data_IF_393275596722
#
_entry.id   IF_393275596722
#
_cell.length_a   1.000
_cell.length_b   1.000
_cell.length_c   1.000
_cell.angle_alpha   90.00
_cell.angle_beta   90.00
_cell.angle_gamma   90.00
#
_symmetry.space_group_name_H-M   'P 1'
#
loop_
_entity.id
_entity.type
_entity.pdbx_description
1 polymer ?
#
# COMPACT_ATOMS: atom_id res chain seq x y z
N UNK A 1 47.45 7.51 -7.28
CA UNK A 1 46.61 6.30 -7.13
C UNK A 1 45.08 6.72 -7.74
N UNK A 2 44.86 5.78 -8.78
CA UNK A 2 43.67 5.65 -9.30
C UNK A 2 42.92 6.39 -10.49
N UNK A 3 42.83 5.49 -11.77
CA UNK A 3 42.14 5.48 -13.05
C UNK A 3 40.91 6.21 -13.27
N UNK A 4 40.58 6.69 -14.32
CA UNK A 4 40.30 5.81 -15.76
C UNK A 4 39.19 7.65 -16.89
N UNK A 5 39.81 7.71 -17.80
CA UNK A 5 38.71 7.33 -18.48
C UNK A 5 39.24 7.12 -20.35
N UNK A 6 38.25 6.19 -20.77
CA UNK A 6 38.56 5.16 -21.95
C UNK A 6 38.86 5.44 -23.04
N UNK A 7 39.47 5.17 -23.90
CA UNK A 7 39.54 4.21 -25.17
C UNK A 7 38.08 3.75 -25.82
N UNK A 8 38.28 4.34 -27.24
CA UNK A 8 38.62 3.72 -28.09
C UNK A 8 37.85 4.73 -29.36
N UNK A 9 38.65 4.63 -30.44
CA UNK A 9 38.94 4.01 -32.13
C UNK A 9 38.07 4.48 -32.73
N UNK A 10 38.44 5.19 -34.06
CA UNK A 10 39.93 5.27 -34.67
C UNK A 10 39.69 5.53 -36.30
N UNK A 11 40.87 5.48 -36.78
CA UNK A 11 41.10 5.79 -38.24
C UNK A 11 40.55 6.52 -39.14
N UNK A 12 40.83 7.13 -40.33
CA UNK A 12 40.86 7.39 -41.52
C UNK A 12 41.26 9.12 -42.17
N UNK A 13 41.97 9.21 -43.12
CA UNK A 13 42.90 10.15 -43.86
C UNK A 13 41.88 11.17 -44.00
N UNK A 14 42.20 12.48 -44.02
CA UNK A 14 42.73 13.22 -44.90
C UNK A 14 43.25 14.68 -44.76
N UNK A 15 44.69 15.07 -45.25
CA UNK A 15 45.57 15.93 -44.74
C UNK A 15 44.62 17.37 -45.69
N UNK A 16 44.51 18.37 -45.22
CA UNK A 16 45.24 19.33 -45.32
C UNK A 16 45.53 20.45 -44.39
N UNK A 17 47.06 20.62 -45.27
CA UNK A 17 47.98 21.55 -44.60
C UNK A 17 46.87 23.17 -45.01
N UNK A 18 47.00 24.43 -43.34
CA UNK A 18 48.37 25.12 -43.65
C UNK A 18 48.78 25.84 -42.61
N UNK A 19 49.83 26.31 -41.79
CA UNK A 19 50.29 26.75 -41.23
C UNK A 19 49.69 28.22 -40.64
N UNK A 20 49.57 28.33 -39.81
CA UNK A 20 50.58 28.39 -38.53
C UNK A 20 51.38 30.16 -38.46
N UNK A 21 51.01 30.80 -37.61
CA UNK A 21 51.64 32.08 -36.62
C UNK A 21 50.69 32.76 -35.54
N UNK A 22 51.04 32.35 -34.24
CA UNK A 22 50.84 33.62 -33.18
C UNK A 22 51.27 34.83 -33.56
N UNK A 23 50.65 35.65 -32.68
CA UNK A 23 52.03 36.76 -32.36
C UNK A 23 50.96 37.73 -31.29
N UNK A 24 51.80 37.58 -30.12
CA UNK A 24 50.93 38.58 -28.86
C UNK A 24 51.24 40.03 -29.59
N UNK A 25 50.66 40.87 -28.95
CA UNK A 25 50.84 42.54 -29.04
C UNK A 25 50.41 43.18 -27.44
N UNK A 26 51.66 42.82 -27.21
CA UNK A 26 51.90 44.19 -26.03
C UNK A 26 51.21 45.73 -26.28
N UNK A 27 50.83 46.49 -25.44
CA UNK A 27 49.77 47.28 -25.22
C UNK A 27 50.81 49.03 -25.75
N UNK A 28 50.08 49.66 -26.00
CA UNK A 28 50.59 51.32 -26.20
C UNK A 28 49.33 52.11 -25.58
N UNK A 29 49.71 52.71 -24.58
CA UNK A 29 49.64 54.36 -23.89
C UNK A 29 49.65 55.22 -25.43
N UNK A 30 48.97 56.33 -25.06
CA UNK A 30 48.96 56.77 -25.41
C UNK A 30 47.68 58.10 -26.14
N UNK A 31 47.20 59.17 -25.77
CA UNK A 31 46.19 60.46 -26.33
C UNK A 31 44.75 59.93 -25.98
N UNK A 32 44.29 59.28 -25.26
CA UNK A 32 42.94 60.27 -24.65
C UNK A 32 43.02 61.75 -24.81
N UNK A 33 42.80 62.55 -25.99
CA UNK A 33 42.53 63.76 -25.77
C UNK A 33 41.17 63.56 -25.12
N UNK A 34 40.89 64.39 -24.30
CA UNK A 34 39.74 65.14 -23.21
C UNK A 34 39.55 65.83 -24.63
N UNK A 35 38.13 65.42 -24.91
CA UNK A 35 37.40 66.63 -25.66
C UNK A 35 36.14 66.55 -24.79
N UNK A 36 35.73 67.20 -23.56
CA UNK A 36 34.58 67.69 -23.14
C UNK A 36 34.59 69.34 -23.84
N UNK A 37 33.32 69.29 -24.97
CA UNK A 37 33.15 70.47 -25.78
C UNK A 37 31.92 69.85 -26.61
N UNK A 38 30.86 70.04 -26.53
CA UNK A 38 29.77 69.71 -27.44
C UNK A 38 28.48 69.32 -26.23
N UNK A 39 28.05 69.58 -25.18
CA UNK A 39 27.06 70.71 -25.40
C UNK A 39 26.26 70.69 -26.42
N UNK A 40 25.37 69.91 -26.43
CA UNK A 40 24.05 69.71 -27.60
C UNK A 40 23.14 70.10 -26.32
N UNK A 41 23.20 71.71 -25.88
CA UNK A 41 22.56 71.67 -24.78
C UNK A 41 21.30 72.14 -24.86
N UNK A 42 20.72 70.63 -24.96
CA UNK A 42 19.35 70.98 -24.16
C UNK A 42 19.55 71.82 -22.86
N UNK A 43 18.79 72.62 -21.89
CA UNK A 43 18.86 72.80 -20.37
C UNK A 43 18.79 71.57 -19.71
N UNK A 44 19.98 71.04 -18.87
CA UNK A 44 19.44 70.00 -17.92
C UNK A 44 18.21 70.25 -17.43
N UNK A 45 16.88 69.34 -17.31
CA UNK A 45 15.73 69.54 -16.45
C UNK A 45 16.52 68.29 -15.47
N UNK A 46 16.29 69.37 -14.48
CA UNK A 46 16.61 68.76 -13.06
C UNK A 46 15.19 67.73 -13.04
N UNK A 47 15.08 66.13 -12.68
CA UNK A 47 14.05 65.16 -12.39
C UNK A 47 13.74 65.71 -10.65
N UNK A 48 12.87 65.67 -10.21
CA UNK A 48 11.80 65.65 -9.03
C UNK A 48 12.01 64.32 -8.35
N UNK A 49 12.05 64.34 -7.15
CA UNK A 49 11.91 62.99 -6.38
C UNK A 49 10.79 62.40 -7.20
N UNK A 50 9.49 62.16 -7.01
CA UNK A 50 8.27 62.05 -8.21
C UNK A 50 8.26 61.18 -9.39
N UNK A 51 9.37 62.65 -10.13
CA UNK A 51 10.02 62.34 -11.60
C UNK A 51 11.15 60.80 -11.74
N UNK A 52 11.55 60.88 -10.72
CA UNK A 52 12.55 59.38 -10.10
C UNK A 52 11.78 58.32 -9.74
N UNK A 53 10.24 58.59 -8.98
CA UNK A 53 9.82 57.56 -8.34
C UNK A 53 10.57 57.16 -6.76
N UNK A 54 11.27 58.17 -6.66
CA UNK A 54 11.88 57.91 -4.98
C UNK A 54 11.32 58.93 -3.75
N UNK A 55 10.94 57.88 -3.12
CA UNK A 55 9.72 58.49 -1.83
C UNK A 55 10.97 58.74 -0.80
N UNK A 56 12.24 58.30 -0.69
CA UNK A 56 13.10 58.33 0.25
C UNK A 56 14.82 58.22 -0.27
N UNK A 57 15.70 58.85 0.89
CA UNK A 57 17.02 58.62 0.32
C UNK A 57 17.45 59.76 -0.40
N UNK A 58 18.64 59.42 -0.83
CA UNK A 58 19.45 60.89 -1.78
C UNK A 58 19.72 60.00 -2.89
N UNK A 59 19.08 60.99 -4.23
CA UNK A 59 18.97 60.40 -5.39
C UNK A 59 19.19 61.87 -6.06
N UNK A 60 19.88 61.10 -7.56
CA UNK A 60 20.72 62.39 -8.31
C UNK A 60 19.58 62.53 -9.04
N UNK A 61 19.44 64.22 -9.16
CA UNK A 61 18.17 64.87 -10.26
C UNK A 61 18.68 64.53 -11.82
N UNK A 62 19.78 63.65 -11.90
CA UNK A 62 20.40 64.06 -13.31
C UNK A 62 21.39 65.32 -14.01
N UNK A 63 21.11 66.23 -13.05
CA UNK A 63 22.12 67.49 -13.86
C UNK A 63 23.23 67.66 -12.75
N UNK A 64 23.67 66.81 -11.46
CA UNK A 64 24.68 67.07 -10.94
C UNK A 64 24.08 67.33 -9.57
N UNK A 65 23.00 67.78 -9.19
CA UNK A 65 22.78 67.83 -7.84
C UNK A 65 21.96 66.45 -7.29
N UNK A 66 21.82 66.71 -5.98
CA UNK A 66 21.25 65.43 -5.23
C UNK A 66 20.23 65.89 -4.81
N UNK A 67 19.60 65.23 -4.78
CA UNK A 67 17.38 65.56 -4.38
C UNK A 67 17.59 64.84 -2.59
N UNK A 68 17.08 65.06 -1.67
CA UNK A 68 16.77 64.13 -0.36
C UNK A 68 15.10 64.43 -0.51
N UNK A 69 14.86 63.45 -0.46
CA UNK A 69 13.55 62.49 -1.35
C UNK A 69 13.26 62.03 -0.06
N UNK A 70 13.67 62.69 1.52
CA UNK A 70 13.14 62.10 2.99
C UNK A 70 13.61 60.85 3.50
N UNK A 71 13.45 60.74 4.09
CA UNK A 71 13.33 59.66 5.42
C UNK A 71 12.49 58.67 5.27
N UNK A 72 12.10 57.47 6.04
CA UNK A 72 11.47 56.44 6.15
C UNK A 72 11.22 56.16 7.58
N UNK A 73 9.59 56.47 7.92
CA UNK A 73 9.51 56.09 9.52
C UNK A 73 9.34 54.76 9.83
N UNK A 74 10.05 54.84 11.21
CA UNK A 74 10.46 53.26 11.26
C UNK A 74 8.91 52.67 11.94
N UNK A 75 8.68 51.29 11.34
CA UNK A 75 10.39 50.21 11.02
C UNK A 75 9.99 50.64 9.49
N UNK A 76 10.27 51.19 8.29
CA UNK A 76 10.85 51.11 7.07
C UNK A 76 12.26 51.46 7.26
N UNK A 77 12.52 51.31 6.44
CA UNK A 77 14.27 51.91 5.76
C UNK A 77 13.90 51.78 4.19
N UNK A 78 14.96 52.88 3.81
CA UNK A 78 14.84 53.50 2.41
C UNK A 78 15.89 52.14 1.67
N UNK A 79 15.05 51.68 1.11
CA UNK A 79 15.67 50.26 -0.11
C UNK A 79 15.16 49.06 0.72
N UNK A 80 14.46 49.21 1.79
CA UNK A 80 14.21 47.99 2.63
C UNK A 80 13.56 46.88 2.13
N UNK A 81 12.83 47.13 1.24
CA UNK A 81 11.37 46.15 0.69
C UNK A 81 12.32 45.61 -0.69
N UNK A 82 13.33 46.08 -1.24
CA UNK A 82 13.95 45.59 -2.26
C UNK A 82 14.04 46.22 -3.16
N UNK A 83 13.45 47.49 -3.34
CA UNK A 83 12.84 48.42 -3.90
C UNK A 83 13.51 49.76 -3.80
N UNK A 84 14.73 49.99 -4.61
CA UNK A 84 15.50 51.21 -3.90
C UNK A 84 14.81 52.61 -3.97
N UNK A 85 15.43 53.54 -3.11
CA UNK A 85 14.54 54.56 -3.10
C UNK A 85 13.45 54.78 -2.99
N UNK A 86 12.56 53.31 -2.39
CA UNK A 86 11.86 53.14 -1.69
C UNK A 86 11.47 53.29 -0.15
N UNK A 87 10.37 53.20 0.48
CA UNK A 87 10.52 53.19 1.60
C UNK A 87 10.15 51.41 2.14
N UNK A 88 10.57 50.64 2.68
CA UNK A 88 9.77 49.21 2.88
C UNK A 88 10.46 48.46 4.01
N UNK A 89 10.16 47.43 4.13
CA UNK A 89 10.38 46.86 5.48
C UNK A 89 11.87 45.52 5.39
N UNK A 90 12.91 45.56 6.06
CA UNK A 90 13.81 44.82 5.74
C UNK A 90 13.50 43.79 6.78
N UNK A 91 13.83 42.87 6.12
CA UNK A 91 13.52 41.20 7.22
C UNK A 91 15.25 40.93 7.30
N UNK A 92 15.30 40.37 8.51
CA UNK A 92 16.58 39.15 8.82
C UNK A 92 16.68 38.52 8.10
N UNK A 93 18.21 37.46 8.51
CA UNK A 93 18.12 36.38 7.42
C UNK A 93 17.54 35.58 7.59
N UNK A 94 16.63 35.31 8.54
CA UNK A 94 15.85 34.04 8.95
C UNK A 94 14.15 34.39 8.60
N UNK A 95 13.58 35.51 7.89
CA UNK A 95 12.18 36.29 7.88
C UNK A 95 12.66 36.56 6.38
N UNK A 96 11.23 36.51 5.49
CA UNK A 96 11.22 36.87 4.70
C UNK A 96 9.90 37.78 4.29
N UNK A 97 10.25 39.06 3.61
CA UNK A 97 8.83 40.15 3.37
C UNK A 97 7.99 39.52 2.37
N UNK A 98 6.85 39.46 3.37
CA UNK A 98 5.65 38.52 2.74
C UNK A 98 4.11 40.15 3.20
N UNK A 99 3.74 41.25 1.39
CA UNK A 99 3.54 42.33 1.57
C UNK A 99 3.16 43.04 2.91
N UNK A 100 4.73 43.53 3.42
CA UNK A 100 4.94 44.44 4.45
C UNK A 100 4.98 43.64 5.87
N UNK A 101 4.98 42.12 5.82
CA UNK A 101 4.94 41.66 6.87
C UNK A 101 6.30 40.39 7.28
N UNK A 102 7.39 40.41 7.82
CA UNK A 102 8.33 39.76 8.03
C UNK A 102 7.61 38.38 8.12
N UNK A 103 8.04 37.45 7.91
CA UNK A 103 7.24 35.80 8.45
C UNK A 103 8.71 35.14 8.63
N UNK A 104 8.64 33.76 9.00
CA UNK A 104 9.58 33.33 9.24
C UNK A 104 9.87 32.08 7.59
N UNK A 105 11.23 32.44 7.50
CA UNK A 105 11.52 31.54 6.18
C UNK A 105 11.01 29.67 5.98
N UNK A 106 10.58 29.62 7.44
CA UNK A 106 9.99 28.14 7.50
C UNK A 106 8.52 28.10 7.74
N UNK A 107 7.72 29.32 7.40
CA UNK A 107 6.59 28.96 7.70
C UNK A 107 5.91 28.67 6.37
N UNK A 108 5.11 26.89 6.54
CA UNK A 108 4.96 26.67 4.94
C UNK A 108 3.48 27.59 4.54
N UNK A 109 2.33 28.44 5.92
CA UNK A 109 1.73 28.98 4.97
C UNK A 109 1.38 30.11 4.38
N UNK A 110 3.40 30.63 4.31
CA UNK A 110 3.90 31.33 3.05
C UNK A 110 5.12 31.09 2.81
N UNK A 111 4.96 29.46 2.32
CA UNK A 111 6.27 28.97 1.18
C UNK A 111 7.72 28.32 2.26
N UNK A 112 8.58 27.83 1.70
CA UNK A 112 9.56 27.69 2.39
C UNK A 112 10.68 27.56 1.43
N UNK A 113 10.31 28.11 0.32
CA UNK A 113 11.63 28.70 -0.76
C UNK A 113 12.80 28.82 0.05
N UNK A 114 14.26 28.26 -0.45
CA UNK A 114 15.40 28.87 0.14
C UNK A 114 16.05 28.54 -0.96
N UNK A 115 16.54 29.30 -2.08
CA UNK A 115 16.56 30.49 -2.21
C UNK A 115 15.36 30.80 -2.48
N UNK A 116 14.76 32.40 -2.09
CA UNK A 116 13.87 32.62 -2.38
C UNK A 116 13.23 32.80 -3.88
N UNK A 117 12.38 32.61 -4.37
CA UNK A 117 11.76 33.48 -5.52
C UNK A 117 11.41 34.47 -6.28
N UNK A 118 11.86 35.65 -6.46
CA UNK A 118 12.06 36.87 -6.67
C UNK A 118 10.42 37.32 -7.06
N UNK A 119 9.65 36.48 -7.72
CA UNK A 119 8.57 36.55 -8.46
C UNK A 119 7.56 36.31 -7.32
N UNK A 120 7.54 35.51 -6.99
CA UNK A 120 6.22 34.82 -5.72
C UNK A 120 7.01 34.64 -4.42
N UNK A 121 7.99 35.02 -3.16
CA UNK A 121 8.33 34.71 -1.64
C UNK A 121 7.67 33.84 -1.15
N UNK A 122 6.44 34.39 -1.34
CA UNK A 122 5.24 34.03 -0.13
C UNK A 122 4.06 32.98 -0.69
N UNK A 123 4.72 32.04 -1.85
CA UNK A 123 3.50 30.94 -2.02
C UNK A 123 3.32 29.95 -1.01
N UNK A 124 1.91 29.94 -0.81
CA UNK A 124 1.98 29.07 0.69
C UNK A 124 2.05 27.22 -0.18
N UNK A 125 2.50 26.98 0.70
CA UNK A 125 2.97 25.00 0.88
C UNK A 125 1.35 24.19 0.33
N UNK A 126 1.63 23.90 -0.54
CA UNK A 126 0.73 22.92 -1.00
C UNK A 126 0.25 22.07 -0.04
N UNK A 127 -1.09 21.29 0.56
CA UNK A 127 -1.43 20.03 1.06
C UNK A 127 -2.82 19.44 1.15
N UNK A 128 -3.64 19.84 0.11
CA UNK A 128 -4.78 19.48 -0.05
C UNK A 128 -5.75 19.03 1.42
N UNK A 129 -6.47 18.03 1.33
CA UNK A 129 -7.01 17.12 2.46
C UNK A 129 -6.19 16.03 2.46
N UNK A 130 -6.52 15.87 4.27
CA UNK A 130 -5.94 14.96 4.70
C UNK A 130 -4.23 15.26 5.03
N UNK A 131 -3.91 16.15 4.29
CA UNK A 131 -2.29 16.77 4.31
C UNK A 131 -2.12 17.74 5.26
N UNK A 132 -1.03 17.95 5.93
CA UNK A 132 -0.84 19.18 6.78
C UNK A 132 0.98 19.85 5.80
N UNK A 133 0.80 20.79 5.52
CA UNK A 133 2.18 21.38 5.14
C UNK A 133 3.21 21.82 5.97
N UNK A 134 4.30 21.09 5.55
CA UNK A 134 6.08 21.64 6.70
C UNK A 134 6.72 21.72 5.68
N UNK A 135 7.80 22.62 5.99
CA UNK A 135 8.90 22.85 5.38
C UNK A 135 9.91 21.64 6.07
N UNK A 136 10.47 21.25 5.23
CA UNK A 136 12.19 19.74 5.47
C UNK A 136 13.01 21.06 4.50
N UNK A 137 14.18 21.37 4.80
CA UNK A 137 15.78 21.51 3.85
C UNK A 137 15.00 22.79 3.30
N UNK A 138 14.18 24.02 3.44
CA UNK A 138 13.85 24.96 2.29
C UNK A 138 12.87 24.71 1.68
N UNK A 139 12.21 23.27 1.44
CA UNK A 139 11.04 22.73 0.23
C UNK A 139 9.98 22.51 1.15
N UNK A 140 9.06 22.69 0.26
CA UNK A 140 7.80 22.36 0.76
C UNK A 140 7.54 20.51 0.93
N UNK A 141 7.04 20.68 2.05
CA UNK A 141 6.92 18.72 2.33
C UNK A 141 5.47 18.42 2.57
N UNK A 142 4.41 17.40 2.21
CA UNK A 142 3.74 17.20 2.65
C UNK A 142 3.79 15.72 3.71
N UNK A 143 2.94 16.20 4.62
CA UNK A 143 2.62 15.00 5.75
C UNK A 143 1.57 14.50 5.64
N UNK A 144 1.43 13.47 5.66
CA UNK A 144 0.07 13.00 5.36
C UNK A 144 -0.63 12.31 7.54
N UNK A 145 -1.65 12.63 6.98
CA UNK A 145 -2.74 12.30 8.09
C UNK A 145 -2.78 10.67 8.68
N UNK A 146 -2.19 9.67 9.58
CA UNK A 146 -2.04 8.53 9.81
C UNK A 146 -3.46 8.23 9.19
N UNK A 147 -2.98 7.10 8.13
CA UNK A 147 -3.99 6.24 7.38
C UNK A 147 -4.09 6.59 5.86
N UNK A 148 -3.39 7.84 5.83
CA UNK A 148 -4.02 8.20 4.40
C UNK A 148 -2.32 8.42 3.66
N UNK A 149 -2.23 8.28 1.91
CA UNK A 149 -1.16 8.29 1.22
C UNK A 149 -1.37 9.52 0.49
N UNK A 150 -0.63 10.06 -0.27
CA UNK A 150 -0.34 10.45 -1.47
C UNK A 150 0.42 10.01 -2.65
N UNK A 151 -0.61 9.14 -3.75
CA UNK A 151 -0.46 8.40 -4.45
C UNK A 151 -0.28 8.57 -5.52
N UNK A 152 -0.68 10.18 -5.94
CA UNK A 152 -0.60 11.11 -7.44
C UNK A 152 0.64 11.43 -7.30
N UNK A 153 1.38 11.55 -6.17
CA UNK A 153 2.93 12.46 -5.77
C UNK A 153 2.36 13.83 -6.23
N UNK A 154 1.17 14.77 -5.64
CA UNK A 154 0.75 15.80 -5.85
C UNK A 154 0.12 16.27 -4.60
N UNK A 155 0.94 17.10 -3.99
CA UNK A 155 0.84 18.09 -2.91
C UNK A 155 -0.66 18.89 -2.64
N UNK A 156 -1.04 19.22 -4.47
CA UNK A 156 -2.74 20.17 -4.59
C UNK A 156 -4.03 19.04 -4.10
N UNK A 157 -3.48 17.87 -4.65
CA UNK A 157 -4.57 17.26 -4.13
C UNK A 157 -4.64 16.63 -2.48
N UNK A 158 -3.21 16.54 -1.91
CA UNK A 158 -3.35 15.95 -0.44
C UNK A 158 -3.08 14.46 -0.41
N UNK A 159 -3.25 14.45 0.43
CA UNK A 159 -3.29 12.52 1.04
C UNK A 159 -4.66 12.25 0.81
N UNK A 160 -4.93 11.66 -0.75
CA UNK A 160 -5.69 11.51 -1.30
C UNK A 160 -6.60 10.11 -0.97
N UNK A 161 -6.14 9.28 -0.54
CA UNK A 161 -5.84 7.25 -0.74
C UNK A 161 -5.83 7.66 0.86
N UNK A 162 -6.69 6.47 1.29
CA UNK A 162 -7.04 5.81 2.28
C UNK A 162 -6.31 4.11 2.28
N UNK A 163 -4.99 4.29 3.06
CA UNK A 163 -4.30 3.01 3.51
C UNK A 163 -4.51 2.00 4.39
N UNK A 164 -5.97 2.00 4.51
CA UNK A 164 -6.89 1.06 5.38
C UNK A 164 -7.90 0.10 4.09
N UNK A 165 -7.45 0.66 3.07
CA UNK A 165 -8.49 -0.22 1.88
C UNK A 165 -7.41 -1.70 1.44
N UNK A 166 -8.57 -2.55 1.28
CA UNK A 166 -7.49 -3.33 0.75
C UNK A 166 -6.56 -3.39 -0.59
N UNK A 167 -7.15 -2.06 -1.33
CA UNK A 167 -6.33 -2.18 -2.86
C UNK A 167 -4.87 -1.37 -2.32
N UNK A 168 -4.75 -0.70 -1.03
CA UNK A 168 -3.77 0.26 -0.71
C UNK A 168 -3.78 -0.07 0.74
N UNK A 169 -3.46 -1.20 1.38
CA UNK A 169 -3.34 -1.44 2.24
C UNK A 169 -1.73 -1.34 3.28
N UNK A 170 -1.45 0.16 3.91
CA UNK A 170 -0.34 0.54 4.34
C UNK A 170 0.73 1.43 3.46
N UNK A 171 0.64 1.08 2.19
CA UNK A 171 1.00 2.17 1.19
C UNK A 171 -0.15 2.15 -0.35
N UNK A 172 0.14 3.07 -1.11
CA UNK A 172 -0.32 3.10 -2.38
C UNK A 172 -0.17 1.86 -3.23
N UNK A 173 -0.93 1.17 -3.52
CA UNK A 173 -0.61 0.24 -4.64
C UNK A 173 -1.13 -1.28 -3.84
N UNK A 174 -0.68 -0.95 -2.62
CA UNK A 174 -0.51 -1.85 -1.63
C UNK A 174 -1.56 -2.81 -1.95
N UNK A 175 -2.18 -4.20 -2.37
CA UNK A 175 -3.51 -4.73 -2.62
C UNK A 175 -3.25 -6.02 -1.98
N UNK A 176 -3.97 -6.46 -1.08
CA UNK A 176 -4.18 -7.21 -0.43
C UNK A 176 -4.51 -9.18 -0.97
N UNK A 177 -3.63 -10.00 -0.40
CA UNK A 177 -4.17 -10.79 -1.47
C UNK A 177 -5.52 -11.72 -1.26
N UNK A 178 -5.68 -11.99 -2.12
CA UNK A 178 -7.51 -12.72 -2.43
C UNK A 178 -7.66 -14.15 -2.09
N UNK A 179 -6.59 -15.03 -2.24
CA UNK A 179 -6.73 -15.79 -1.89
C UNK A 179 -6.61 -16.65 -0.35
N UNK A 180 -7.41 -17.50 -0.27
CA UNK A 180 -8.08 -18.51 0.87
C UNK A 180 -8.92 -17.70 2.18
N UNK A 181 -9.56 -16.69 1.64
CA UNK A 181 -10.69 -16.16 2.12
C UNK A 181 -11.19 -14.25 1.39
N UNK A 182 -11.50 -13.96 2.81
CA UNK A 182 -11.87 -12.35 2.27
C UNK A 182 -10.67 -11.24 2.87
N UNK A 183 -10.04 -10.88 1.71
CA UNK A 183 -9.36 -9.83 2.18
C UNK A 183 -9.75 -8.77 3.10
N UNK A 184 -8.62 -8.60 4.06
CA UNK A 184 -9.13 -7.02 5.01
C UNK A 184 -7.53 -6.50 5.26
N UNK A 185 -7.30 -5.53 5.53
CA UNK A 185 -6.48 -4.35 5.78
C UNK A 185 -6.85 -4.05 7.45
N UNK A 186 -5.97 -4.28 8.41
CA UNK A 186 -5.99 -4.10 9.75
C UNK A 186 -4.49 -3.88 9.83
N UNK A 187 -4.14 -2.50 10.75
CA UNK A 187 -3.33 -2.33 11.22
C UNK A 187 -2.31 -2.05 10.22
N UNK A 188 -2.65 -1.31 9.00
CA UNK A 188 -1.51 -1.04 7.91
C UNK A 188 -1.00 -2.75 7.17
N UNK A 189 -2.02 -3.89 7.76
CA UNK A 189 -1.52 -4.98 7.24
C UNK A 189 -2.45 -5.66 7.02
N UNK A 190 -2.04 -6.54 5.50
CA UNK A 190 -3.08 -7.59 4.90
C UNK A 190 -3.09 -8.65 5.98
N UNK A 191 -4.43 -8.95 5.93
CA UNK A 191 -5.00 -10.30 6.53
C UNK A 191 -5.87 -10.63 5.49
N UNK A 192 -5.89 -12.13 5.94
CA UNK A 192 -7.45 -12.55 5.50
C UNK A 192 -8.47 -13.38 6.47
N UNK A 193 -9.47 -13.24 6.11
CA UNK A 193 -10.63 -13.51 6.61
C UNK A 193 -10.87 -14.90 6.48
N UNK A 194 -10.70 -16.07 6.69
CA UNK A 194 -11.28 -17.67 6.50
C UNK A 194 -12.35 -17.93 7.27
N UNK A 195 -13.52 -17.66 6.29
CA UNK A 195 -14.33 -18.71 7.52
C UNK A 195 -14.74 -19.44 7.94
N UNK A 196 -14.75 -19.83 9.65
CA UNK A 196 -14.81 -21.37 9.79
C UNK A 196 -15.88 -21.55 10.70
N UNK A 197 -16.34 -22.93 10.91
CA UNK A 197 -17.09 -23.82 11.57
C UNK A 197 -16.48 -23.90 13.01
N UNK A 198 -17.36 -23.98 14.24
CA UNK A 198 -16.35 -24.47 14.82
C UNK A 198 -17.32 -25.23 16.22
N UNK A 199 -17.24 -26.49 16.11
CA UNK A 199 -18.26 -27.71 17.07
C UNK A 199 -17.47 -28.79 17.58
N UNK A 200 -17.45 -29.31 18.23
CA UNK A 200 -17.63 -30.23 19.45
C UNK A 200 -18.29 -31.66 19.13
N UNK A 201 -19.41 -31.83 18.00
CA UNK A 201 -20.28 -32.79 17.76
C UNK A 201 -20.68 -32.50 15.84
N UNK A 202 -20.35 -32.64 14.96
CA UNK A 202 -20.14 -33.11 13.61
C UNK A 202 -20.69 -34.26 13.60
N UNK A 203 -22.04 -34.44 12.80
CA UNK A 203 -22.66 -35.24 11.17
C UNK A 203 -22.92 -34.52 10.55
N UNK A 204 -22.58 -36.22 9.40
CA UNK A 204 -22.44 -35.93 8.02
C UNK A 204 -23.67 -36.98 7.93
N UNK A 205 -25.07 -37.00 7.42
CA UNK A 205 -25.60 -37.28 6.81
C UNK A 205 -25.92 -37.97 5.35
N UNK A 206 -26.29 -38.68 5.00
CA UNK A 206 -26.34 -39.33 3.30
C UNK A 206 -27.64 -39.82 3.31
N UNK A 207 -28.74 -39.05 2.41
CA UNK A 207 -29.53 -39.58 2.01
C UNK A 207 -29.70 -40.45 1.02
N UNK A 208 -30.54 -41.20 1.05
CA UNK A 208 -30.35 -42.81 -0.17
C UNK A 208 -30.35 -41.90 -1.10
N UNK A 209 -29.60 -42.76 -1.98
CA UNK A 209 -29.39 -42.62 -3.65
C UNK A 209 -29.46 -43.36 -4.14
N UNK A 210 -28.78 -43.02 -5.98
CA UNK A 210 -28.90 -43.98 -6.81
C UNK A 210 -27.49 -44.74 -6.68
N UNK A 211 -26.58 -44.74 -6.23
CA UNK A 211 -25.14 -45.12 -5.92
C UNK A 211 -24.56 -46.43 -5.82
N UNK A 212 -26.00 -46.81 -5.36
CA UNK A 212 -25.58 -48.40 -5.08
C UNK A 212 -24.71 -48.76 -3.85
N UNK A 213 -23.71 -49.43 -3.96
CA UNK A 213 -22.82 -50.14 -2.85
C UNK A 213 -21.34 -49.12 -2.95
N UNK A 214 -21.59 -48.00 -4.02
CA UNK A 214 -20.02 -47.14 -4.23
C UNK A 214 -20.40 -45.74 -3.67
N UNK A 215 -21.85 -46.10 -3.14
CA UNK A 215 -22.15 -44.18 -2.66
C UNK A 215 -22.10 -44.33 -0.63
N UNK A 216 -20.97 -44.79 -0.19
CA UNK A 216 -21.00 -44.87 1.24
C UNK A 216 -20.14 -43.78 2.10
N UNK A 217 -20.31 -43.28 2.99
CA UNK A 217 -19.43 -42.36 3.83
C UNK A 217 -18.11 -43.59 3.94
N UNK A 218 -17.03 -43.17 3.38
CA UNK A 218 -15.89 -44.22 3.54
C UNK A 218 -14.40 -43.11 4.36
N UNK A 219 -14.95 -41.67 4.24
CA UNK A 219 -13.98 -41.21 5.16
C UNK A 219 -14.69 -39.14 5.28
N UNK A 220 -14.15 -38.62 6.41
CA UNK A 220 -14.14 -37.28 6.81
C UNK A 220 -13.06 -37.07 6.78
N UNK A 221 -12.88 -35.81 6.64
CA UNK A 221 -11.17 -34.80 6.86
C UNK A 221 -11.74 -33.46 6.95
N UNK A 222 -10.72 -32.70 7.87
CA UNK A 222 -11.42 -31.49 8.41
C UNK A 222 -9.96 -30.40 7.70
N UNK A 223 -10.19 -29.42 6.67
CA UNK A 223 -9.55 -28.35 7.08
C UNK A 223 -9.09 -27.35 8.06
N UNK A 224 -7.61 -27.66 8.94
CA UNK A 224 -7.42 -26.47 9.94
C UNK A 224 -6.31 -26.26 10.12
N UNK A 225 -6.74 -24.73 10.46
CA UNK A 225 -5.66 -23.73 9.90
C UNK A 225 -4.59 -23.70 8.37
N UNK A 226 -5.35 -23.97 7.33
CA UNK A 226 -5.31 -23.74 6.24
C UNK A 226 -4.35 -25.57 5.42
N UNK A 227 -4.54 -26.48 6.34
CA UNK A 227 -4.26 -28.04 5.77
C UNK A 227 -5.03 -29.18 5.98
N UNK A 228 -5.11 -30.13 5.41
CA UNK A 228 -5.95 -31.09 5.50
C UNK A 228 -5.58 -32.28 6.45
N UNK A 229 -6.10 -32.23 7.66
CA UNK A 229 -5.66 -33.19 9.15
C UNK A 229 -6.14 -34.45 8.49
N UNK A 230 -5.07 -35.48 8.52
CA UNK A 230 -5.48 -36.82 8.65
C UNK A 230 -5.96 -37.43 9.96
N UNK A 231 -7.34 -38.35 9.42
CA UNK A 231 -7.72 -37.99 10.62
C UNK A 231 -7.40 -39.56 10.81
N UNK A 232 -7.26 -40.03 12.29
CA UNK A 232 -6.67 -41.70 12.58
C UNK A 232 -7.58 -42.32 13.97
N UNK A 233 -9.02 -42.30 13.95
CA UNK A 233 -9.86 -42.57 14.61
C UNK A 233 -10.37 -44.28 14.43
N UNK A 234 -9.44 -44.80 15.51
CA UNK A 234 -9.71 -46.18 15.12
C UNK A 234 -10.65 -46.88 16.49
N UNK A 235 -12.59 -46.86 16.58
CA UNK A 235 -13.51 -47.11 17.27
C UNK A 235 -14.10 -45.63 18.09
N UNK A 236 -14.83 -46.80 18.96
CA UNK A 236 -15.75 -45.71 19.69
C UNK A 236 -14.84 -44.38 20.40
N UNK A 237 -14.09 -44.64 20.69
CA UNK A 237 -12.90 -43.26 21.51
C UNK A 237 -11.63 -43.40 21.71
N UNK A 238 -11.16 -43.65 20.46
CA UNK A 238 -9.78 -43.46 20.13
C UNK A 238 -9.35 -42.80 18.83
N UNK A 239 -8.08 -42.36 18.92
CA UNK A 239 -7.23 -41.40 18.18
C UNK A 239 -7.68 -39.79 17.97
N UNK A 240 -7.70 -39.40 16.99
CA UNK A 240 -7.99 -37.88 16.69
C UNK A 240 -8.89 -37.73 15.73
N UNK A 241 -9.47 -36.52 15.38
CA UNK A 241 -10.06 -36.37 14.25
C UNK A 241 -10.13 -34.72 14.01
N UNK A 242 -9.45 -33.74 12.96
CA UNK A 242 -9.20 -32.58 12.78
C UNK A 242 -8.27 -32.01 13.79
N UNK A 243 -7.56 -32.76 14.60
CA UNK A 243 -6.64 -33.01 15.75
C UNK A 243 -6.81 -32.82 17.21
N UNK A 244 -7.84 -33.01 17.12
CA UNK A 244 -8.76 -33.26 18.48
C UNK A 244 -9.33 -34.34 18.90
N UNK A 245 -8.84 -34.84 20.21
CA UNK A 245 -9.00 -36.12 21.14
C UNK A 245 -10.61 -36.64 20.44
N UNK A 246 -10.87 -38.10 19.64
CA UNK A 246 -12.29 -38.19 19.57
C UNK A 246 -13.18 -39.11 21.05
N UNK A 247 -13.87 -38.94 21.11
CA UNK A 247 -15.08 -38.84 22.47
C UNK A 247 -15.99 -40.05 22.25
N UNK A 248 -16.38 -39.85 21.16
CA UNK A 248 -17.68 -41.24 20.37
C UNK A 248 -17.73 -40.75 19.27
N UNK A 249 -18.11 -41.96 18.51
CA UNK A 249 -18.42 -42.48 16.89
C UNK A 249 -19.54 -43.19 17.14
N UNK A 250 -20.96 -42.52 16.49
CA UNK A 250 -21.81 -43.04 16.09
C UNK A 250 -21.97 -42.98 14.62
N UNK A 251 -22.95 -44.74 14.31
CA UNK A 251 -23.60 -44.19 13.04
C UNK A 251 -25.17 -45.44 12.47
N UNK A 252 -25.17 -44.85 11.99
CA UNK A 252 -26.81 -45.54 11.33
C UNK A 252 -27.11 -45.90 10.19
N UNK A 253 -27.23 -46.70 9.60
CA UNK A 253 -27.71 -47.53 8.63
C UNK A 253 -26.92 -49.27 8.69
N UNK A 254 -26.99 -50.11 7.64
CA UNK A 254 -26.94 -51.27 7.27
C UNK A 254 -25.12 -51.34 7.96
N UNK A 255 -24.49 -50.14 8.34
CA UNK A 255 -23.17 -50.47 8.63
C UNK A 255 -23.14 -51.13 10.19
N UNK A 256 -24.64 -50.93 10.94
CA UNK A 256 -24.67 -51.85 11.87
C UNK A 256 -24.69 -53.28 11.61
N UNK A 257 -25.00 -54.14 10.54
CA UNK A 257 -24.86 -55.27 10.41
C UNK A 257 -23.68 -56.21 10.37
N UNK A 258 -22.56 -55.46 9.96
CA UNK A 258 -21.59 -56.58 9.98
C UNK A 258 -20.22 -55.66 10.52
N UNK A 259 -20.40 -55.10 12.01
CA UNK A 259 -19.12 -54.78 13.02
C UNK A 259 -18.68 -53.65 12.59
N UNK A 260 -18.40 -52.67 13.44
CA UNK A 260 -17.81 -51.59 13.97
C UNK A 260 -17.07 -50.21 12.48
N UNK A 261 -17.39 -48.81 13.08
CA UNK A 261 -17.32 -47.93 12.05
C UNK A 261 -16.21 -47.71 11.59
N UNK A 262 -15.03 -48.56 11.78
CA UNK A 262 -13.66 -48.70 11.49
C UNK A 262 -12.99 -47.95 10.05
N UNK A 263 -13.87 -47.88 9.19
CA UNK A 263 -13.22 -47.70 7.79
C UNK A 263 -13.30 -45.98 7.89
N UNK A 264 -14.31 -45.27 8.83
CA UNK A 264 -13.87 -43.60 8.78
C UNK A 264 -12.87 -43.18 8.26
N UNK A 265 -11.63 -43.25 9.02
CA UNK A 265 -10.70 -42.87 9.21
C UNK A 265 -8.86 -44.07 9.83
N UNK A 266 -8.46 -44.61 8.45
CA UNK A 266 -7.27 -44.83 8.49
C UNK A 266 -6.41 -44.63 7.49
N UNK A 267 -5.43 -44.13 7.84
CA UNK A 267 -4.13 -43.82 7.00
C UNK A 267 -2.89 -45.31 6.69
N UNK A 268 -3.70 -45.96 7.24
CA UNK A 268 -2.59 -47.61 6.85
C UNK A 268 -2.93 -48.40 5.70
N UNK A 269 -4.15 -47.99 5.37
CA UNK A 269 -4.24 -48.63 3.86
C UNK A 269 -4.07 -50.22 4.00
N UNK A 270 -4.71 -51.05 4.53
CA UNK A 270 -5.14 -52.20 4.40
C UNK A 270 -6.01 -52.80 5.16
N UNK A 271 -7.02 -53.03 4.21
CA UNK A 271 -8.24 -54.14 4.41
C UNK A 271 -8.18 -55.63 3.96
N UNK A 272 -7.54 -56.27 4.93
CA UNK A 272 -7.79 -57.16 4.58
C UNK A 272 -8.00 -58.40 5.83
N UNK A 273 -9.51 -58.64 5.77
CA UNK A 273 -9.94 -59.77 6.42
C UNK A 273 -10.93 -60.17 5.47
N UNK A 274 -11.33 -60.82 4.97
CA UNK A 274 -12.08 -61.92 3.94
C UNK A 274 -13.38 -62.08 4.01
N UNK A 275 -14.01 -62.08 3.48
CA UNK A 275 -15.81 -62.50 3.06
C UNK A 275 -15.99 -63.72 2.52
N UNK A 276 -16.50 -64.92 3.34
CA UNK A 276 -16.71 -66.09 2.07
C UNK A 276 -18.31 -65.98 2.14
N UNK A 277 -19.12 -66.36 1.17
CA UNK A 277 -20.46 -66.32 1.49
C UNK A 277 -21.45 -65.36 -0.32
N UNK A 278 -20.89 -64.72 -0.75
CA UNK A 278 -21.48 -63.83 -1.79
C UNK A 278 -22.81 -64.24 -1.73
N UNK A 279 -23.55 -62.81 -1.36
CA UNK A 279 -24.38 -61.98 -2.50
C UNK A 279 -24.81 -60.58 -1.41
N UNK A 280 -25.08 -59.82 -1.79
CA UNK A 280 -25.25 -58.54 -0.72
C UNK A 280 -26.47 -57.46 -1.62
N UNK A 281 -27.24 -57.34 -0.64
CA UNK A 281 -28.46 -56.20 -0.86
C UNK A 281 -28.40 -55.73 -0.02
N UNK A 282 -28.53 -53.93 -0.40
CA UNK A 282 -27.78 -52.50 0.38
C UNK A 282 -29.24 -51.54 -0.06
N UNK A 283 -29.43 -51.17 1.15
CA UNK A 283 -30.65 -50.08 0.79
C UNK A 283 -30.60 -49.20 2.40
N UNK A 284 -31.12 -47.42 2.32
CA UNK A 284 -31.32 -47.14 3.18
C UNK A 284 -30.26 -45.71 3.59
N UNK A 285 -30.79 -44.62 4.22
CA UNK A 285 -30.36 -43.69 5.09
C UNK A 285 -29.68 -43.59 5.86
N UNK A 286 -27.75 -42.88 5.32
CA UNK A 286 -26.76 -42.91 6.84
C UNK A 286 -26.55 -42.10 7.04
N UNK A 287 -26.18 -42.12 8.55
CA UNK A 287 -25.13 -40.87 8.89
C UNK A 287 -24.24 -41.08 9.81
N UNK A 288 -23.41 -40.56 9.67
CA UNK A 288 -22.06 -40.41 11.02
C UNK A 288 -22.05 -39.49 11.76
N UNK A 289 -22.11 -39.62 13.36
CA UNK A 289 -21.47 -38.30 13.88
C UNK A 289 -20.58 -39.17 14.76
N UNK A 290 -19.94 -37.52 15.54
CA UNK A 290 -18.68 -37.75 15.39
C UNK A 290 -18.44 -36.61 16.63
N UNK A 291 -18.13 -37.37 18.10
CA UNK A 291 -17.85 -35.82 18.87
C UNK A 291 -16.45 -36.12 19.36
N UNK A 292 -16.19 -35.34 19.04
CA UNK A 292 -14.28 -35.01 19.72
C UNK A 292 -14.06 -34.32 20.87
N UNK A 293 -13.15 -33.98 21.91
CA UNK A 293 -12.94 -33.26 23.32
C UNK A 293 -12.96 -32.25 23.02
N UNK A 294 -12.67 -31.18 22.08
CA UNK A 294 -12.97 -30.33 22.18
C UNK A 294 -13.11 -29.52 20.78
N UNK A 295 -14.10 -28.28 20.37
CA UNK A 295 -14.25 -28.01 18.93
C UNK A 295 -13.21 -27.84 18.17
N UNK A 296 -13.24 -28.36 16.92
CA UNK A 296 -12.52 -28.45 15.62
C UNK A 296 -12.79 -26.93 15.14
N UNK A 297 -11.67 -26.04 14.95
CA UNK A 297 -12.48 -24.91 13.75
C UNK A 297 -12.23 -25.40 12.58
N UNK A 298 -12.79 -25.45 11.99
CA UNK A 298 -12.88 -25.83 10.33
C UNK A 298 -13.05 -24.72 9.59
N UNK A 299 -12.15 -25.31 8.72
CA UNK A 299 -12.28 -24.02 7.15
C UNK A 299 -12.76 -24.74 6.20
N UNK A 300 -13.13 -26.36 6.07
CA UNK A 300 -13.45 -26.65 5.36
C UNK A 300 -13.92 -29.05 5.73
N UNK A 301 -14.24 -29.26 5.67
CA UNK A 301 -14.78 -30.58 5.48
C UNK A 301 -15.07 -31.34 4.26
N UNK A 302 -14.16 -32.16 4.16
CA UNK A 302 -13.88 -33.30 3.10
C UNK A 302 -14.65 -34.38 3.65
N UNK A 303 -15.75 -35.24 2.54
CA UNK A 303 -16.27 -36.35 2.91
C UNK A 303 -16.21 -37.05 1.83
N UNK A 304 -15.69 -38.77 1.57
CA UNK A 304 -15.37 -39.61 1.07
C UNK A 304 -13.78 -39.60 0.67
N UNK A 305 -12.96 -40.74 0.17
CA UNK A 305 -11.99 -41.16 0.09
C UNK A 305 -12.06 -42.40 -0.77
N UNK A 306 -10.22 -42.73 -0.57
CA UNK A 306 -10.17 -44.01 -2.16
C UNK A 306 -10.72 -45.20 -1.99
N UNK A 307 -11.42 -45.46 -2.65
CA UNK A 307 -12.09 -47.03 -2.59
C UNK A 307 -13.61 -46.58 -1.87
N UNK A 308 -13.91 -45.46 -2.18
CA UNK A 308 -15.44 -45.29 -2.25
C UNK A 308 -15.80 -44.02 -1.60
N UNK A 309 -17.08 -43.36 -1.94
CA UNK A 309 -17.21 -42.29 -2.35
C UNK A 309 -18.95 -42.07 -2.24
N UNK A 310 -19.22 -40.46 -1.76
CA UNK A 310 -20.89 -40.31 -1.64
C UNK A 310 -21.24 -39.16 -2.71
N UNK A 311 -22.76 -39.73 -2.94
CA UNK A 311 -23.24 -38.56 -3.73
C UNK A 311 -23.72 -37.47 -3.47
N UNK A 312 -24.71 -37.74 -2.52
CA UNK A 312 -24.81 -36.40 -2.06
C UNK A 312 -24.74 -36.22 -0.15
N UNK A 313 -24.28 -35.31 0.25
CA UNK A 313 -24.33 -34.97 2.07
C UNK A 313 -24.31 -33.66 2.19
N UNK A 314 -25.45 -34.15 3.33
CA UNK A 314 -25.47 -32.70 4.35
C UNK A 314 -24.60 -32.53 5.53
N UNK A 315 -23.72 -31.75 5.95
CA UNK A 315 -23.04 -31.71 6.65
C UNK A 315 -23.79 -30.63 8.51
N UNK A 316 -24.01 -31.47 9.38
CA UNK A 316 -24.17 -30.09 10.41
C UNK A 316 -23.30 -30.57 11.82
N UNK A 317 -23.42 -29.40 12.21
CA UNK A 317 -22.58 -28.71 13.86
C UNK A 317 -23.50 -28.96 14.98
N UNK A 318 -22.96 -29.46 16.32
CA UNK A 318 -23.03 -29.00 17.55
C UNK A 318 -22.73 -28.83 18.38
N UNK A 319 -22.88 -27.89 19.36
CA UNK A 319 -22.15 -27.82 20.80
C UNK A 319 -22.62 -28.88 21.80
N UNK A 320 -23.59 -29.43 21.78
CA UNK A 320 -24.11 -30.02 22.86
C UNK A 320 -24.31 -31.44 22.55
N UNK A 321 -24.23 -32.19 21.48
CA UNK A 321 -24.77 -32.90 20.35
C UNK A 321 -26.53 -32.97 20.47
N UNK A 322 -27.27 -32.20 20.70
CA UNK A 322 -28.72 -32.59 21.05
C UNK A 322 -29.29 -31.10 19.60
N UNK A 323 -28.70 -30.04 19.75
CA UNK A 323 -29.24 -29.03 19.07
C UNK A 323 -28.25 -28.69 17.94
N UNK A 324 -28.71 -29.04 16.47
CA UNK A 324 -27.99 -29.06 15.35
C UNK A 324 -28.13 -28.21 14.39
N UNK A 325 -27.06 -27.52 13.70
CA UNK A 325 -26.93 -26.58 12.79
C UNK A 325 -26.49 -26.93 11.30
N UNK A 326 -27.55 -26.83 10.12
CA UNK A 326 -27.38 -27.07 8.98
C UNK A 326 -26.16 -26.24 8.16
N UNK A 327 -24.96 -27.17 8.09
CA UNK A 327 -23.63 -26.36 7.83
C UNK A 327 -23.54 -26.27 6.22
N UNK A 328 -24.02 -27.22 5.46
CA UNK A 328 -24.31 -27.27 3.93
C UNK A 328 -24.42 -28.89 3.86
N UNK A 329 -24.63 -28.34 2.41
CA UNK A 329 -25.13 -30.10 1.71
C UNK A 329 -24.05 -30.21 0.51
N UNK A 330 -23.53 -31.06 0.14
CA UNK A 330 -22.57 -31.07 -1.22
C UNK A 330 -22.93 -32.76 -2.13
N UNK A 331 -22.35 -32.13 -3.28
CA UNK A 331 -22.99 -33.39 -3.98
C UNK A 331 -21.96 -33.44 -5.05
N UNK A 332 -21.94 -34.85 -5.80
CA UNK A 332 -20.85 -34.78 -6.93
C UNK A 332 -22.03 -35.63 -8.23
N UNK A 333 -21.52 -35.52 -9.15
CA UNK A 333 -22.05 -36.21 -10.59
C UNK A 333 -21.95 -37.65 -10.56
N UNK A 334 -20.66 -38.02 -10.23
CA UNK A 334 -20.26 -39.36 -10.10
C UNK A 334 -20.48 -40.07 -8.38
N UNK A 335 -20.63 -41.05 -8.50
CA UNK A 335 -20.85 -41.96 -7.16
C UNK A 335 -19.48 -42.36 -6.73
N UNK A 336 -18.19 -41.43 -7.09
CA UNK A 336 -16.98 -41.90 -6.83
C UNK A 336 -15.97 -40.84 -6.64
N UNK A 337 -16.86 -39.82 -6.61
CA UNK A 337 -16.06 -38.04 -5.95
C UNK A 337 -16.32 -38.20 -4.84
N UNK A 338 -15.25 -37.02 -4.30
CA UNK A 338 -15.04 -36.57 -2.81
C UNK A 338 -15.85 -35.60 -2.52
N UNK A 339 -16.93 -35.11 -1.71
CA UNK A 339 -17.48 -33.87 -1.48
C UNK A 339 -16.69 -32.94 -0.98
N UNK A 340 -16.64 -31.93 -1.45
CA UNK A 340 -15.90 -30.61 -0.15
C UNK A 340 -16.77 -29.65 0.17
N UNK A 341 -17.28 -29.33 1.63
CA UNK A 341 -18.29 -27.87 2.06
C UNK A 341 -17.83 -27.49 2.47
N UNK A 342 -17.51 -26.24 2.30
CA UNK A 342 -17.10 -25.30 3.08
C UNK A 342 -17.88 -23.96 3.91
N UNK A 343 -17.52 -23.20 4.45
CA UNK A 343 -18.34 -22.24 5.29
C UNK A 343 -18.82 -21.37 3.99
#
# INVERSE_FOLDING_TARGET
MLRVVCSVGGIGFLAALVLGCGDAASGDASNARDVDAGSDSAPCAPKTCVQLGASCGAVSDGCSEVLDCGECVAPESCGGGGVSNACGLTCDGSTKNCSGTCVDLSNPAFGCEIPLDPSNPCAPCLSGPHGTAACEAGVCSLVCSPGWGDCDALAASGCETSLETVANCGACGVACPTSGGTPVCQDAKCDVIIPTWSYEHWRVDQPQGDCGEWGKITEVQFRVAGAWVTNGATGYASGTAGGKAVVAIAHTGDSSSYGRAWMAFDATGDPWQSYAGGTYYWTGSESLRLQVAQPIVAQAVKVGGFWGSTKCVRLSGSHDGTAWTVLGTGCNTDCNSVVTIAP
#
